data_IF_544790740260
#
_entry.id   IF_544790740260
#
_cell.length_a   1.000
_cell.length_b   1.000
_cell.length_c   1.000
_cell.angle_alpha   90.00
_cell.angle_beta   90.00
_cell.angle_gamma   90.00
#
_symmetry.space_group_name_H-M   'P 1'
#
loop_
_entity.id
_entity.type
_entity.pdbx_description
1 polymer ?
#
# COMPACT_ATOMS: atom_id res chain seq x y z
N UNK A 1 -4.96 -19.59 17.95
CA UNK A 1 -4.24 -20.88 17.34
C UNK A 1 -3.11 -19.91 17.28
N UNK A 2 -1.92 -20.70 17.58
CA UNK A 2 -0.43 -20.17 17.73
C UNK A 2 0.42 -20.40 16.64
N UNK A 3 0.55 -19.40 15.63
CA UNK A 3 1.01 -19.36 13.97
C UNK A 3 2.23 -20.55 14.07
N UNK A 4 1.81 -21.20 13.40
CA UNK A 4 3.04 -21.70 12.59
C UNK A 4 4.18 -21.65 11.58
N UNK A 5 5.18 -20.81 11.41
CA UNK A 5 5.87 -20.35 10.66
C UNK A 5 6.68 -21.05 9.79
N UNK A 6 6.12 -20.95 8.33
CA UNK A 6 6.47 -22.01 7.37
C UNK A 6 6.91 -20.99 6.49
N UNK A 7 7.11 -19.93 6.40
CA UNK A 7 7.84 -19.00 5.23
C UNK A 7 8.62 -18.06 5.06
N UNK A 8 7.87 -17.44 6.69
CA UNK A 8 9.59 -16.45 7.13
C UNK A 8 9.88 -16.97 8.29
N UNK A 9 11.23 -16.88 7.80
CA UNK A 9 12.72 -17.41 8.61
C UNK A 9 12.54 -16.83 9.90
N UNK A 10 13.45 -17.37 10.85
CA UNK A 10 13.42 -16.46 11.93
C UNK A 10 13.96 -14.89 12.09
N UNK A 11 15.18 -15.32 10.75
CA UNK A 11 15.78 -13.73 10.62
C UNK A 11 14.79 -12.75 10.53
N UNK A 12 13.78 -12.75 9.54
CA UNK A 12 12.65 -12.32 9.17
C UNK A 12 11.85 -11.63 10.03
N UNK A 13 11.79 -13.14 10.85
CA UNK A 13 10.96 -12.10 11.65
C UNK A 13 11.18 -11.42 12.89
N UNK A 14 12.71 -11.49 13.19
CA UNK A 14 13.46 -10.68 14.31
C UNK A 14 13.63 -9.41 13.58
N UNK A 15 13.95 -9.56 11.93
CA UNK A 15 14.53 -8.01 10.94
C UNK A 15 12.89 -7.41 11.77
N UNK A 16 11.92 -7.97 11.48
CA UNK A 16 10.55 -7.71 11.48
C UNK A 16 9.61 -6.78 12.91
N UNK A 17 10.44 -7.65 14.17
CA UNK A 17 10.01 -6.88 15.43
C UNK A 17 11.28 -6.07 15.42
N UNK A 18 12.42 -5.43 15.05
CA UNK A 18 13.66 -4.58 15.18
C UNK A 18 12.78 -3.34 14.35
N UNK A 19 12.44 -3.54 13.03
CA UNK A 19 12.30 -2.44 12.19
C UNK A 19 11.17 -2.40 12.04
N UNK A 20 10.33 -3.15 11.89
CA UNK A 20 8.53 -3.05 11.77
C UNK A 20 8.41 -3.37 10.12
N UNK A 21 9.27 -3.77 9.39
CA UNK A 21 9.39 -4.46 7.80
C UNK A 21 10.36 -5.78 7.57
N UNK A 22 10.11 -6.21 6.87
CA UNK A 22 10.93 -7.34 5.74
C UNK A 22 10.44 -6.92 4.32
N UNK A 23 11.13 -7.55 3.52
CA UNK A 23 11.57 -8.21 2.04
C UNK A 23 11.14 -9.77 1.95
N UNK A 24 10.09 -9.98 0.99
CA UNK A 24 9.74 -11.05 0.42
C UNK A 24 10.22 -11.41 -0.88
N UNK A 25 11.25 -12.00 -0.98
CA UNK A 25 11.49 -12.18 -2.73
C UNK A 25 10.84 -12.90 -3.40
N UNK A 26 11.16 -12.43 -5.20
CA UNK A 26 9.78 -13.58 -5.69
C UNK A 26 8.71 -13.80 -4.88
N UNK A 27 7.89 -13.18 -4.47
CA UNK A 27 6.37 -13.39 -3.64
C UNK A 27 5.75 -13.44 -4.36
N UNK A 28 5.78 -12.81 -5.73
CA UNK A 28 5.20 -13.10 -7.15
C UNK A 28 5.66 -13.59 -8.43
N UNK A 29 5.68 -14.24 -8.98
CA UNK A 29 5.98 -14.84 -10.05
C UNK A 29 6.59 -13.67 -11.38
N UNK A 30 7.67 -13.69 -11.86
CA UNK A 30 7.72 -12.53 -13.15
C UNK A 30 6.75 -12.64 -14.33
N UNK A 31 6.50 -14.01 -14.45
CA UNK A 31 5.61 -14.25 -15.43
C UNK A 31 4.13 -13.85 -15.32
N UNK A 32 3.64 -13.26 -14.03
CA UNK A 32 2.11 -12.96 -13.52
C UNK A 32 2.69 -11.82 -13.47
N UNK A 33 3.48 -11.00 -13.11
CA UNK A 33 3.67 -9.59 -12.71
C UNK A 33 3.69 -9.04 -14.13
N UNK A 34 4.21 -9.66 -15.26
CA UNK A 34 4.25 -9.34 -16.77
C UNK A 34 3.03 -9.14 -17.68
N UNK A 35 2.48 -10.16 -17.26
CA UNK A 35 0.81 -10.59 -17.54
C UNK A 35 -0.13 -9.56 -17.08
N UNK A 36 -0.05 -8.82 -15.55
CA UNK A 36 -0.70 -8.11 -15.05
C UNK A 36 -0.46 -6.88 -15.27
N UNK A 37 1.11 -6.60 -15.79
CA UNK A 37 1.48 -4.95 -16.41
C UNK A 37 1.25 -4.67 -17.96
N UNK A 38 0.96 -5.74 -18.73
CA UNK A 38 1.04 -5.95 -20.39
C UNK A 38 0.59 -4.68 -20.99
N UNK A 39 -0.59 -4.26 -20.24
CA UNK A 39 -1.94 -3.17 -20.76
C UNK A 39 -1.26 -1.49 -20.30
N UNK A 40 -0.36 -1.52 -19.15
CA UNK A 40 -0.15 -0.44 -18.97
C UNK A 40 0.12 0.93 -19.27
N UNK A 41 0.87 0.69 -20.20
CA UNK A 41 1.01 1.78 -21.20
C UNK A 41 0.51 2.55 -22.12
N UNK A 42 -0.88 1.30 -22.73
CA UNK A 42 -1.85 1.25 -23.45
C UNK A 42 -2.66 2.18 -22.52
N UNK A 43 -3.21 1.65 -21.92
CA UNK A 43 -4.37 2.10 -20.68
C UNK A 43 -3.76 3.39 -20.38
N UNK A 44 -2.49 4.09 -19.75
CA UNK A 44 -2.33 5.63 -19.84
C UNK A 44 -1.95 6.26 -21.23
N UNK A 45 -2.20 5.17 -22.31
CA UNK A 45 -1.85 6.29 -23.76
C UNK A 45 -0.58 6.63 -23.99
N UNK A 46 0.47 6.33 -23.26
CA UNK A 46 1.92 6.40 -23.51
C UNK A 46 2.26 5.75 -24.45
N UNK A 47 3.60 5.79 -24.97
CA UNK A 47 4.51 4.91 -26.04
C UNK A 47 5.61 4.89 -24.71
N UNK A 48 5.91 3.28 -24.53
CA UNK A 48 7.22 2.86 -23.93
C UNK A 48 8.62 2.96 -24.37
N UNK A 49 8.51 3.52 -25.89
CA UNK A 49 9.93 3.67 -26.42
C UNK A 49 10.16 5.15 -26.55
N UNK A 50 8.75 6.25 -26.42
CA UNK A 50 9.16 7.47 -26.43
C UNK A 50 8.34 8.40 -25.43
N UNK A 51 9.52 8.69 -24.41
CA UNK A 51 9.48 9.36 -23.52
C UNK A 51 8.66 10.43 -23.25
N UNK A 52 8.63 11.03 -24.41
CA UNK A 52 7.75 12.13 -24.40
C UNK A 52 6.33 12.39 -24.58
N UNK A 53 5.79 11.64 -24.44
CA UNK A 53 4.26 10.77 -24.58
C UNK A 53 3.70 11.10 -23.12
N UNK A 54 5.19 10.98 -22.17
CA UNK A 54 4.62 10.70 -20.98
C UNK A 54 4.36 11.70 -20.09
N UNK A 55 3.48 12.25 -20.29
CA UNK A 55 2.60 13.54 -20.10
C UNK A 55 2.33 13.51 -18.22
N UNK A 56 2.20 12.73 -17.56
CA UNK A 56 2.28 13.05 -16.36
C UNK A 56 3.30 12.80 -15.49
N UNK A 57 4.09 12.57 -13.97
CA UNK A 57 4.98 12.08 -13.29
C UNK A 57 4.88 10.96 -12.47
N UNK A 58 3.31 11.06 -12.67
CA UNK A 58 2.75 9.67 -11.45
C UNK A 58 1.24 9.52 -11.81
N UNK A 59 1.29 8.20 -11.99
CA UNK A 59 -0.47 7.49 -12.29
C UNK A 59 -0.78 6.69 -11.12
N UNK A 60 -1.82 6.95 -11.13
CA UNK A 60 -2.58 6.19 -10.34
C UNK A 60 -3.39 5.59 -11.09
N UNK A 61 -3.71 4.14 -11.50
CA UNK A 61 -4.41 3.26 -12.49
C UNK A 61 -5.83 3.04 -11.66
N UNK A 62 -6.60 2.95 -12.44
CA UNK A 62 -7.57 2.21 -12.25
C UNK A 62 -7.76 0.55 -12.14
N UNK A 63 -8.73 -0.05 -11.35
CA UNK A 63 -8.50 -1.29 -11.22
C UNK A 63 -9.33 -2.08 -12.91
N UNK A 64 -8.82 -2.36 -13.21
CA UNK A 64 -9.82 -3.55 -14.43
C UNK A 64 -10.24 -4.66 -14.04
N UNK A 65 -9.03 -5.82 -13.77
CA UNK A 65 -8.73 -6.70 -13.45
C UNK A 65 -8.64 -6.98 -11.94
N UNK A 66 -8.55 -8.34 -11.11
CA UNK A 66 -8.24 -8.22 -10.43
C UNK A 66 -8.44 -10.33 -9.65
N UNK A 67 -7.40 -10.83 -8.82
CA UNK A 67 -7.83 -12.09 -8.76
C UNK A 67 -7.27 -12.19 -6.74
N UNK A 68 -7.66 -13.47 -6.20
CA UNK A 68 -7.67 -13.91 -5.16
C UNK A 68 -5.85 -13.60 -4.70
N UNK A 69 -5.54 -12.60 -3.03
CA UNK A 69 -4.08 -12.61 -3.04
C UNK A 69 -3.67 -13.76 -3.47
N UNK A 70 -4.28 -15.11 -2.70
CA UNK A 70 -3.63 -16.16 -2.49
C UNK A 70 -3.23 -17.05 -3.94
N UNK A 71 -3.98 -16.29 -4.71
CA UNK A 71 -3.73 -17.06 -6.40
C UNK A 71 -2.77 -16.10 -7.01
N UNK A 72 -2.82 -14.88 -6.83
CA UNK A 72 -1.95 -13.76 -7.33
C UNK A 72 -0.79 -13.43 -6.26
N UNK A 73 -0.43 -13.76 -5.37
CA UNK A 73 1.07 -13.67 -4.98
C UNK A 73 1.07 -14.69 -3.51
N UNK A 74 1.39 -16.00 -3.74
CA UNK A 74 0.99 -17.31 -2.90
C UNK A 74 1.96 -17.19 -2.00
N UNK A 75 2.88 -16.78 -2.17
CA UNK A 75 4.76 -17.03 -0.86
C UNK A 75 4.04 -15.69 -0.45
N UNK A 76 3.84 -14.33 -1.15
CA UNK A 76 3.35 -13.39 -0.41
C UNK A 76 2.26 -13.30 0.58
N UNK A 77 1.16 -13.76 -0.23
CA UNK A 77 -0.27 -14.28 0.86
C UNK A 77 0.32 -15.02 2.28
N UNK A 78 1.06 -16.19 1.91
CA UNK A 78 1.41 -16.63 3.15
C UNK A 78 2.36 -16.41 4.32
N UNK A 79 3.58 -15.40 3.66
CA UNK A 79 4.26 -14.45 4.49
C UNK A 79 3.18 -13.37 5.24
N UNK A 80 2.31 -12.90 4.57
CA UNK A 80 1.26 -11.80 5.13
C UNK A 80 0.38 -12.36 6.01
N UNK A 81 0.09 -13.71 6.28
CA UNK A 81 -0.77 -14.80 6.69
C UNK A 81 -0.12 -14.57 8.24
N UNK A 82 1.58 -14.47 8.20
CA UNK A 82 2.34 -14.86 9.11
C UNK A 82 2.52 -14.11 9.95
N UNK A 83 2.64 -12.87 9.75
CA UNK A 83 2.77 -11.31 10.06
C UNK A 83 1.63 -10.71 10.70
N UNK A 84 0.53 -11.22 10.13
CA UNK A 84 -0.91 -11.08 10.63
C UNK A 84 -1.70 -12.04 11.58
N UNK A 85 -0.73 -12.80 12.22
CA UNK A 85 -1.21 -13.84 13.23
C UNK A 85 -2.39 -14.58 12.58
N UNK A 86 -2.17 -14.83 11.45
CA UNK A 86 -2.99 -16.12 10.65
C UNK A 86 -4.18 -15.29 9.26
N UNK A 87 -4.36 -15.87 8.23
CA UNK A 87 -5.13 -15.56 7.73
C UNK A 87 -6.70 -15.70 8.07
N UNK A 88 -6.93 -16.52 9.16
CA UNK A 88 -8.69 -16.40 9.48
C UNK A 88 -9.04 -15.32 10.67
N UNK A 89 -7.79 -14.62 10.52
CA UNK A 89 -8.18 -13.03 11.16
C UNK A 89 -8.37 -12.01 10.27
N UNK A 90 -8.47 -12.30 8.45
CA UNK A 90 -8.63 -11.47 7.61
C UNK A 90 -10.26 -11.56 7.61
N UNK A 91 -10.38 -10.37 7.12
CA UNK A 91 -12.12 -9.84 6.67
C UNK A 91 -11.94 -10.68 5.25
N UNK A 92 -13.28 -11.14 5.25
CA UNK A 92 -13.72 -11.61 4.28
C UNK A 92 -14.26 -11.70 3.21
N UNK A 93 -14.50 -10.40 2.85
CA UNK A 93 -14.59 -9.46 1.70
C UNK A 93 -14.22 -8.37 1.18
N UNK A 94 -13.51 -7.57 2.27
CA UNK A 94 -12.86 -6.08 1.81
C UNK A 94 -11.47 -6.70 1.39
N UNK A 95 -11.01 -6.05 0.03
CA UNK A 95 -9.83 -5.99 -0.15
C UNK A 95 -8.91 -7.54 0.25
N UNK A 96 -9.93 -8.46 -0.51
CA UNK A 96 -9.45 -9.97 -0.67
C UNK A 96 -8.59 -10.34 -2.18
N UNK A 97 -8.95 -9.56 -3.08
CA UNK A 97 -7.88 -9.76 -3.89
C UNK A 97 -6.86 -8.37 -4.56
N UNK A 98 -5.98 -8.79 -4.79
CA UNK A 98 -4.86 -8.20 -5.79
C UNK A 98 -5.62 -7.84 -7.50
N UNK A 99 -5.31 -6.35 -7.56
CA UNK A 99 -5.63 -5.71 -8.84
C UNK A 99 -4.48 -5.73 -9.26
N UNK A 100 -4.69 -4.81 -11.04
CA UNK A 100 -4.35 -4.11 -11.78
C UNK A 100 -4.03 -2.64 -11.72
N UNK A 101 -4.52 -2.02 -10.31
CA UNK A 101 -4.58 -0.71 -9.85
C UNK A 101 -2.93 -0.21 -9.59
N UNK A 102 -2.07 -0.18 -10.66
CA UNK A 102 -0.61 -0.01 -10.63
C UNK A 102 -0.50 1.58 -10.18
N UNK A 103 0.74 1.80 -9.45
CA UNK A 103 1.14 3.19 -8.76
C UNK A 103 2.29 3.45 -9.61
N UNK A 104 2.17 4.17 -10.83
CA UNK A 104 3.20 4.20 -12.01
C UNK A 104 3.99 5.57 -11.23
N UNK A 105 4.88 5.43 -11.06
CA UNK A 105 5.81 6.79 -11.11
C UNK A 105 7.07 6.88 -12.08
N UNK A 106 7.12 8.04 -13.09
CA UNK A 106 8.04 7.82 -14.00
C UNK A 106 9.08 9.42 -13.95
N UNK A 107 8.80 9.93 -12.71
CA UNK A 107 9.27 11.55 -12.72
C UNK A 107 9.10 12.11 -13.55
N UNK A 108 9.75 13.43 -13.64
CA UNK A 108 9.48 14.17 -14.59
C UNK A 108 10.88 14.98 -15.14
N UNK A 109 11.13 15.59 -16.30
CA UNK A 109 12.42 16.34 -17.13
C UNK A 109 12.41 17.15 -15.95
N UNK A 110 11.60 18.33 -14.95
CA UNK A 110 12.04 19.07 -14.50
C UNK A 110 12.71 18.84 -13.21
N UNK A 111 12.97 17.34 -12.54
CA UNK A 111 13.51 17.04 -11.50
C UNK A 111 14.42 15.72 -11.95
N UNK A 112 14.34 15.21 -13.13
CA UNK A 112 15.21 14.20 -13.31
C UNK A 112 17.06 14.89 -13.20
N UNK A 113 17.41 13.95 -12.39
CA UNK A 113 19.16 14.10 -11.24
C UNK A 113 18.85 14.83 -10.44
N UNK A 114 18.26 15.97 -10.06
CA UNK A 114 18.27 16.54 -8.98
C UNK A 114 17.62 15.82 -7.35
N UNK A 115 18.48 15.55 -6.72
CA UNK A 115 18.19 14.93 -5.24
C UNK A 115 17.74 15.62 -4.11
N UNK A 116 17.04 15.24 -3.24
CA UNK A 116 16.12 15.74 -2.44
C UNK A 116 16.39 14.93 -1.36
N UNK A 117 16.39 15.29 0.15
CA UNK A 117 16.87 14.95 1.38
C UNK A 117 15.46 14.09 1.63
N UNK A 118 15.47 12.83 2.05
CA UNK A 118 14.59 11.38 1.93
C UNK A 118 13.18 12.49 2.65
N UNK A 119 13.26 13.40 3.73
CA UNK A 119 12.21 13.71 4.78
C UNK A 119 11.61 14.92 3.81
N UNK A 120 12.27 15.64 2.56
CA UNK A 120 11.76 16.66 1.32
C UNK A 120 11.18 15.86 0.35
N UNK A 121 10.95 14.88 0.27
CA UNK A 121 10.01 14.41 -0.73
C UNK A 121 8.54 14.84 -0.51
N UNK A 122 8.13 15.58 0.30
CA UNK A 122 6.58 16.26 0.44
C UNK A 122 5.42 15.10 0.68
N UNK A 123 5.37 14.19 0.52
CA UNK A 123 4.31 13.18 0.45
C UNK A 123 4.53 12.11 1.17
N UNK A 124 4.81 12.50 2.82
CA UNK A 124 5.27 11.53 3.85
C UNK A 124 3.29 11.34 4.69
N UNK A 125 3.31 9.74 4.73
CA UNK A 125 2.11 9.42 4.93
C UNK A 125 1.88 7.97 5.97
N UNK A 126 1.34 7.22 6.65
CA UNK A 126 0.19 6.42 6.43
C UNK A 126 -0.59 6.02 5.60
N UNK A 127 -0.82 4.93 5.46
CA UNK A 127 -1.77 4.67 4.43
C UNK A 127 -2.86 4.40 5.25
N UNK A 128 -4.56 5.10 4.57
CA UNK A 128 -5.68 5.47 5.22
C UNK A 128 -6.70 6.29 4.81
N UNK A 129 -7.51 6.10 3.55
CA UNK A 129 -7.73 7.51 2.73
C UNK A 129 -9.25 6.97 2.93
N UNK A 130 -9.93 5.66 4.18
CA UNK A 130 -11.28 5.28 3.81
C UNK A 130 -11.67 5.13 5.03
N UNK A 131 -11.17 5.23 6.35
CA UNK A 131 -11.07 5.23 7.81
C UNK A 131 -10.74 6.27 8.55
N UNK A 132 -11.02 6.20 9.83
CA UNK A 132 -10.31 7.37 10.95
C UNK A 132 -9.20 6.16 11.73
N UNK A 133 -8.38 6.62 11.88
CA UNK A 133 -6.92 5.73 12.24
C UNK A 133 -7.26 6.06 13.78
N UNK A 134 -6.91 4.87 14.49
CA UNK A 134 -6.83 4.57 15.81
C UNK A 134 -5.60 3.86 15.89
N UNK A 135 -5.43 3.47 17.10
CA UNK A 135 -4.22 2.09 17.64
C UNK A 135 -4.59 0.76 17.43
N UNK A 136 -5.84 0.42 17.06
CA UNK A 136 -6.33 -0.67 16.97
C UNK A 136 -6.90 -0.84 16.06
N UNK A 137 -6.83 -0.27 14.61
CA UNK A 137 -7.20 -0.20 13.24
C UNK A 137 -7.33 -1.53 12.52
N UNK A 138 -7.91 -2.08 12.46
CA UNK A 138 -7.97 -3.58 11.75
C UNK A 138 -8.57 -3.08 9.97
N UNK A 139 -8.19 -1.40 9.50
CA UNK A 139 -9.28 -1.24 8.19
C UNK A 139 -7.96 -1.26 6.90
N UNK A 140 -6.63 -0.97 7.81
CA UNK A 140 -5.15 -1.35 7.21
C UNK A 140 -4.30 -2.14 8.18
N UNK A 141 -4.30 -3.23 7.50
CA UNK A 141 -4.01 -4.39 8.79
C UNK A 141 -2.16 -4.80 8.53
N UNK A 142 -1.80 -4.22 7.41
CA UNK A 142 -0.80 -4.11 6.33
C UNK A 142 -0.01 -3.44 5.57
N UNK A 143 0.97 -2.82 5.29
CA UNK A 143 1.87 -1.91 4.38
C UNK A 143 2.07 -3.11 3.25
N UNK A 144 1.76 -3.17 2.36
CA UNK A 144 2.17 -4.15 1.24
C UNK A 144 2.77 -3.56 0.13
N UNK A 145 4.11 -4.07 -0.22
CA UNK A 145 4.63 -2.72 -1.51
C UNK A 145 5.30 -3.81 -2.47
N UNK A 146 4.12 -4.05 -3.59
CA UNK A 146 4.48 -5.57 -4.35
C UNK A 146 5.14 -4.56 -5.92
N UNK A 147 6.38 -5.36 -6.13
CA UNK A 147 7.11 -4.44 -7.01
C UNK A 147 6.62 -5.34 -8.82
N UNK A 148 6.11 -4.33 -9.66
CA UNK A 148 5.78 -4.69 -11.03
C UNK A 148 6.80 -4.08 -12.07
N UNK A 149 7.93 -3.40 -11.53
CA UNK A 149 9.02 -3.21 -12.44
C UNK A 149 10.48 -3.89 -11.27
N UNK A 150 11.58 -3.66 -11.98
CA UNK A 150 12.51 -3.51 -11.12
C UNK A 150 12.67 -2.62 -10.54
N UNK A 151 13.39 -1.77 -9.72
CA UNK A 151 13.19 -0.80 -8.71
C UNK A 151 14.49 -1.11 -8.46
N UNK A 152 15.04 0.09 -9.34
CA UNK A 152 16.62 0.53 -8.67
C UNK A 152 16.86 1.80 -7.66
N UNK A 153 17.88 1.88 -7.43
CA UNK A 153 18.54 2.84 -6.40
C UNK A 153 18.37 4.51 -7.48
N UNK A 154 17.89 5.58 -6.87
CA UNK A 154 17.50 6.47 -7.85
C UNK A 154 16.47 6.39 -9.00
N UNK A 155 15.79 5.66 -8.71
CA UNK A 155 14.76 4.86 -10.14
C UNK A 155 13.21 5.19 -9.46
N UNK A 156 12.96 5.72 -8.36
CA UNK A 156 11.75 6.21 -7.72
C UNK A 156 11.22 5.17 -6.74
N UNK A 157 11.84 4.64 -5.69
CA UNK A 157 11.37 3.56 -4.78
C UNK A 157 10.49 4.37 -3.71
N UNK A 158 10.07 3.14 -3.07
CA UNK A 158 9.19 3.60 -1.84
C UNK A 158 10.05 3.73 -1.11
N UNK A 159 10.19 5.02 -0.29
CA UNK A 159 11.17 5.12 0.92
C UNK A 159 10.06 5.33 2.62
N UNK A 160 10.78 4.31 2.86
CA UNK A 160 10.37 4.73 4.52
C UNK A 160 11.42 5.01 5.32
N UNK A 161 10.69 5.27 6.67
CA UNK A 161 10.88 5.02 8.15
C UNK A 161 10.87 4.96 9.26
N UNK A 162 11.88 3.17 9.15
CA UNK A 162 11.74 2.76 10.50
C UNK A 162 12.12 3.39 11.92
N UNK A 163 12.42 4.53 11.85
CA UNK A 163 12.79 5.10 13.10
C UNK A 163 11.90 5.73 13.44
N UNK A 164 10.67 6.29 12.28
CA UNK A 164 9.12 7.23 13.24
C UNK A 164 8.32 6.43 13.56
N UNK A 165 8.14 4.94 13.24
CA UNK A 165 7.55 4.04 13.07
C UNK A 165 7.23 4.16 14.64
N UNK A 166 8.17 4.19 16.04
CA UNK A 166 7.95 3.69 17.03
C UNK A 166 7.44 5.17 17.52
N UNK A 167 7.56 5.98 16.78
CA UNK A 167 6.69 7.32 17.33
C UNK A 167 5.53 7.20 16.92
N UNK A 168 5.15 7.16 15.71
CA UNK A 168 3.59 6.83 15.48
C UNK A 168 2.62 6.01 16.27
N UNK A 169 3.34 4.79 16.66
CA UNK A 169 2.65 3.69 17.95
C UNK A 169 2.17 4.68 18.57
N UNK A 170 3.54 5.20 19.46
CA UNK A 170 3.11 5.92 20.77
C UNK A 170 1.98 7.05 20.84
N UNK A 171 1.97 7.68 19.65
CA UNK A 171 0.82 8.84 19.15
C UNK A 171 -0.24 8.01 19.23
N UNK A 172 -0.70 7.09 18.60
CA UNK A 172 -1.47 6.62 18.00
C UNK A 172 -2.07 5.78 19.91
N UNK A 173 -1.33 5.40 20.27
CA UNK A 173 -1.93 4.78 21.79
C UNK A 173 -2.04 5.93 22.96
N UNK A 174 -1.40 7.25 23.22
CA UNK A 174 -1.60 7.74 23.74
C UNK A 174 -2.89 9.08 23.15
N UNK A 175 -3.21 8.50 21.88
CA UNK A 175 -4.67 9.68 21.85
C UNK A 175 -6.17 8.24 20.98
N UNK A 176 -6.18 8.45 21.76
CA UNK A 176 -7.88 7.31 21.95
C UNK A 176 -8.97 8.17 21.12
N UNK A 177 -9.09 9.65 21.31
CA UNK A 177 -9.55 10.19 20.49
C UNK A 177 -9.34 10.68 19.16
N UNK A 178 -8.50 9.77 18.43
CA UNK A 178 -7.73 9.62 17.41
C UNK A 178 -7.62 10.90 16.63
N UNK A 179 -8.09 11.31 15.63
CA UNK A 179 -7.75 12.62 14.90
C UNK A 179 -6.73 12.81 14.12
N UNK A 180 -5.55 11.67 13.82
CA UNK A 180 -4.46 11.25 12.96
C UNK A 180 -4.67 12.36 12.02
N UNK A 181 -3.44 13.05 11.82
CA UNK A 181 -3.39 13.89 10.56
C UNK A 181 -1.63 13.39 10.01
N UNK A 182 -1.40 13.43 8.52
CA UNK A 182 0.03 13.21 8.22
C UNK A 182 1.03 14.40 8.17
N UNK A 183 0.03 15.34 8.70
CA UNK A 183 0.50 16.46 8.59
C UNK A 183 2.01 16.34 9.98
N UNK A 184 1.48 15.33 11.06
CA UNK A 184 2.13 15.09 12.34
C UNK A 184 3.66 14.59 11.72
N UNK A 185 3.85 13.91 10.94
CA UNK A 185 5.31 13.50 10.15
C UNK A 185 5.52 14.16 10.26
N UNK A 186 5.76 15.61 10.34
CA UNK A 186 7.06 16.53 9.88
C UNK A 186 7.76 16.96 10.80
N UNK A 187 6.75 17.12 12.15
CA UNK A 187 7.61 17.44 13.18
C UNK A 187 8.29 15.64 13.62
N UNK A 188 7.76 14.56 13.09
CA UNK A 188 8.35 13.32 13.76
C UNK A 188 9.82 13.25 13.17
N UNK A 189 9.37 13.78 11.55
CA UNK A 189 10.74 13.34 10.79
C UNK A 189 11.95 14.41 10.85
N UNK A 190 11.44 15.39 11.97
CA UNK A 190 12.92 16.53 11.40
C UNK A 190 13.77 16.37 11.48
N UNK A 191 14.43 15.71 12.74
CA UNK A 191 15.47 15.30 13.34
C UNK A 191 16.50 13.90 12.75
N UNK A 192 15.38 13.13 11.97
CA UNK A 192 16.40 11.90 11.74
C UNK A 192 16.74 11.98 10.21
N UNK A 193 18.26 11.21 10.63
CA UNK A 193 19.23 11.25 9.55
C UNK A 193 19.45 10.50 8.58
N UNK A 194 19.96 11.00 7.27
CA UNK A 194 19.22 10.70 6.13
C UNK A 194 19.52 9.18 5.81
N UNK A 195 20.70 8.61 6.95
CA UNK A 195 20.85 7.03 7.24
C UNK A 195 20.07 6.41 7.56
N UNK A 196 18.96 6.79 8.04
CA UNK A 196 17.46 5.70 8.89
C UNK A 196 16.64 6.07 7.64
N UNK A 197 16.60 6.53 6.70
CA UNK A 197 15.79 6.29 5.85
C UNK A 197 16.09 4.98 5.06
N UNK A 198 14.84 4.33 5.03
CA UNK A 198 15.53 3.13 3.77
C UNK A 198 14.66 3.51 2.36
N UNK A 199 15.57 2.99 1.06
CA UNK A 199 14.78 3.02 -0.25
C UNK A 199 14.25 0.99 -0.40
N UNK A 200 13.36 1.11 -0.61
CA UNK A 200 12.73 -0.27 -1.26
C UNK A 200 12.84 -0.49 -2.59
N UNK A 201 14.14 -1.03 -2.46
CA UNK A 201 14.66 -1.55 -3.83
C UNK A 201 15.07 -2.82 -4.43
N UNK A 202 14.54 -3.89 -5.47
CA UNK A 202 14.85 -4.91 -5.25
C UNK A 202 13.78 -5.32 -7.21
N UNK A 203 14.06 -6.71 -7.30
CA UNK A 203 13.61 -6.88 -8.76
C UNK A 203 11.98 -7.22 -8.80
N UNK A 204 10.86 -7.06 -9.92
CA UNK A 204 9.70 -7.22 -10.57
C UNK A 204 9.19 -8.77 -9.85
N UNK A 205 7.91 -8.52 -9.18
CA UNK A 205 7.98 -9.57 -8.35
C UNK A 205 8.00 -9.70 -6.61
N UNK A 206 9.18 -9.08 -6.20
CA UNK A 206 9.12 -8.90 -4.76
C UNK A 206 8.31 -7.79 -4.14
N UNK A 207 7.94 -8.33 -2.94
CA UNK A 207 7.04 -7.69 -2.13
C UNK A 207 7.57 -7.58 -0.85
N UNK A 208 7.32 -6.21 -0.72
CA UNK A 208 8.07 -5.58 1.31
C UNK A 208 6.51 -5.92 1.83
N UNK A 209 6.85 -5.88 3.41
CA UNK A 209 5.67 -6.05 3.96
C UNK A 209 6.06 -4.97 5.25
N UNK A 210 5.45 -4.09 5.77
CA UNK A 210 5.52 -3.34 6.93
C UNK A 210 4.05 -3.04 8.15
N UNK A 211 4.86 -2.73 8.80
CA UNK A 211 3.61 -2.24 10.04
C UNK A 211 2.71 -1.04 9.15
N UNK A 212 1.70 -1.56 8.79
CA UNK A 212 0.44 -1.05 9.06
C UNK A 212 0.73 0.82 9.19
N UNK A 213 1.44 1.66 10.57
CA UNK A 213 1.47 2.60 10.43
C UNK A 213 3.08 3.19 10.51
N UNK A 214 3.56 2.20 9.49
CA UNK A 214 5.33 2.33 8.71
C UNK A 214 5.07 3.64 8.03
N UNK A 215 5.54 5.06 8.07
CA UNK A 215 5.31 6.48 7.29
C UNK A 215 6.65 5.74 6.67
N UNK A 216 6.07 6.48 5.19
CA UNK A 216 6.62 6.07 4.01
C UNK A 216 5.76 7.54 2.88
N UNK A 217 6.60 7.31 1.76
CA UNK A 217 6.88 8.55 0.89
C UNK A 217 7.15 7.45 -0.71
N UNK A 218 6.26 8.21 -1.43
CA UNK A 218 7.06 8.10 -3.16
C UNK A 218 8.33 8.96 -3.20
N UNK A 219 9.27 8.17 -3.23
CA UNK A 219 10.96 9.20 -3.73
C UNK A 219 10.39 9.61 -5.23
N UNK A 220 11.27 10.67 -5.58
CA UNK A 220 11.77 11.48 -6.82
C UNK A 220 12.10 10.22 -7.87
N UNK A 221 11.63 10.05 -8.71
CA UNK A 221 12.09 9.22 -10.09
C UNK A 221 13.53 9.78 -10.94
N UNK A 222 14.67 9.54 -10.16
CA UNK A 222 15.65 10.67 -10.48
C UNK A 222 15.82 10.19 -12.30
N UNK A 223 15.93 8.60 -12.64
CA UNK A 223 16.15 7.79 -14.00
C UNK A 223 15.31 7.95 -15.14
N UNK A 224 14.02 8.68 -14.67
CA UNK A 224 13.27 8.55 -15.86
C UNK A 224 12.68 7.28 -15.90
N UNK A 225 12.56 6.05 -15.22
CA UNK A 225 12.45 4.35 -15.34
C UNK A 225 11.39 4.58 -15.27
N UNK A 226 10.30 3.44 -16.28
CA UNK A 226 8.72 3.30 -15.93
C UNK A 226 9.07 1.95 -14.20
N UNK A 227 8.83 2.75 -13.15
CA UNK A 227 8.30 1.97 -11.88
C UNK A 227 7.01 2.36 -11.70
N UNK A 228 6.58 0.84 -12.08
CA UNK A 228 5.06 0.28 -11.05
C UNK A 228 5.23 -0.83 -10.01
N UNK A 229 4.23 -0.20 -8.96
CA UNK A 229 4.50 -0.97 -7.55
C UNK A 229 2.33 -1.42 -7.46
N UNK A 230 2.17 -2.10 -7.07
CA UNK A 230 0.87 -1.89 -6.32
C UNK A 230 1.22 -2.33 -4.83
N UNK A 231 -0.10 -1.40 -4.23
CA UNK A 231 -0.19 -1.16 -2.48
C UNK A 231 -1.79 -2.05 -2.65
N UNK A 232 -1.71 -3.45 -2.38
CA UNK A 232 -2.95 -4.04 -1.36
C UNK A 232 -3.23 -3.91 -0.42
N UNK A 233 -4.07 -3.58 0.00
CA UNK A 233 -4.60 -3.65 1.30
C UNK A 233 -5.04 -5.20 1.71
N UNK A 234 -4.97 -5.35 3.25
CA UNK A 234 -5.12 -6.24 4.24
C UNK A 234 -5.91 -5.47 5.14
N UNK A 235 -7.16 -6.57 5.31
CA UNK A 235 -8.23 -6.19 6.39
C UNK A 235 -8.27 -6.83 7.35
N UNK A 236 -8.14 -6.62 8.33
CA UNK A 236 -8.62 -7.60 9.62
C UNK A 236 -10.18 -7.87 9.83
N UNK A 237 -10.90 -9.10 10.48
CA UNK A 237 -11.80 -9.13 10.66
C UNK A 237 -12.64 -8.01 11.95
N UNK A 238 -10.85 -8.33 13.20
CA UNK A 238 -11.24 -7.47 14.20
C UNK A 238 -10.08 -6.68 14.21
N UNK A 239 -10.68 -5.59 15.18
CA UNK A 239 -9.07 -4.52 15.22
C UNK A 239 -8.20 -5.57 15.52
N UNK A 240 -7.31 -4.81 16.07
CA UNK A 240 -5.45 -5.52 16.65
C UNK A 240 -5.96 -5.88 17.98
N UNK A 241 -5.38 -6.97 18.80
CA UNK A 241 -5.62 -6.66 20.20
C UNK A 241 -4.13 -7.16 21.01
N UNK A 242 -4.25 -6.09 21.88
CA UNK A 242 -2.86 -5.93 22.49
C UNK A 242 -3.17 -6.41 24.31
N UNK A 243 -4.20 -7.13 24.88
CA UNK A 243 -4.10 -7.22 25.71
C UNK A 243 -4.78 -8.91 25.88
N UNK A 244 -4.18 -9.89 24.80
CA UNK A 244 -4.60 -11.21 24.78
C UNK A 244 -4.26 -12.00 25.90
N UNK A 245 -4.61 -12.54 27.04
CA UNK A 245 -4.38 -13.58 27.86
C UNK A 245 -3.68 -14.58 28.01
N UNK A 246 -3.65 -15.25 26.54
CA UNK A 246 -2.51 -15.99 26.30
C UNK A 246 -1.53 -15.79 25.70
N UNK A 247 -0.83 -14.11 25.39
CA UNK A 247 0.28 -13.38 24.81
C UNK A 247 0.18 -14.25 23.14
N UNK A 248 -0.77 -14.40 22.56
CA UNK A 248 -0.86 -15.46 21.25
C UNK A 248 -0.87 -13.52 20.30
N UNK A 249 -0.01 -13.06 20.48
CA UNK A 249 0.36 -11.55 19.12
C UNK A 249 0.79 -11.97 18.01
N UNK A 250 0.24 -11.46 17.05
CA UNK A 250 0.45 -11.11 15.74
C UNK A 250 2.33 -10.71 16.17
N UNK A 251 2.97 -10.97 14.82
CA UNK A 251 4.05 -9.74 14.60
C UNK A 251 3.95 -8.37 14.55
N UNK A 252 2.72 -8.29 14.06
CA UNK A 252 2.07 -6.58 13.97
C UNK A 252 1.68 -6.01 15.26
N UNK A 253 1.12 -6.65 15.72
CA UNK A 253 0.71 -6.88 17.68
C UNK A 253 2.00 -7.06 18.64
N UNK A 254 2.78 -7.47 18.43
CA UNK A 254 3.93 -7.74 19.31
C UNK A 254 5.18 -6.28 18.88
N UNK A 255 5.23 -5.82 17.74
CA UNK A 255 5.96 -4.82 17.12
C UNK A 255 5.09 -3.32 17.99
N UNK A 256 4.05 -3.48 17.39
CA UNK A 256 3.07 -1.99 18.20
C UNK A 256 3.37 -1.75 20.25
N UNK A 257 3.44 -2.86 20.61
CA UNK A 257 3.59 -3.25 22.00
C UNK A 257 4.90 -2.85 22.39
N UNK A 258 6.52 -3.42 21.53
CA UNK A 258 7.35 -3.28 21.81
C UNK A 258 7.64 -1.50 21.65
N UNK A 259 7.24 -1.21 21.19
CA UNK A 259 7.35 0.36 20.56
C UNK A 259 6.62 1.57 21.91
N UNK A 260 5.51 0.67 22.40
CA UNK A 260 4.39 1.87 23.15
C UNK A 260 5.36 0.69 25.05
N UNK A 261 6.15 0.29 24.56
CA UNK A 261 6.88 -0.13 26.03
C UNK A 261 6.07 -1.07 27.05
N UNK A 262 5.12 -2.02 26.61
CA UNK A 262 4.64 -2.94 27.05
C UNK A 262 4.82 -3.99 26.19
N UNK A 263 5.73 -5.06 26.66
CA UNK A 263 5.97 -5.84 25.14
C UNK A 263 5.24 -7.82 25.40
N UNK A 264 4.69 -7.34 27.26
CA UNK A 264 3.85 -8.23 27.35
C UNK A 264 2.46 -8.41 27.47
N UNK A 265 2.11 -7.17 26.53
CA UNK A 265 0.64 -6.41 26.29
C UNK A 265 0.66 -5.52 27.68
N UNK A 266 -0.73 -4.95 27.48
CA UNK A 266 -1.59 -4.57 28.12
C UNK A 266 -2.67 -5.05 29.14
N UNK A 267 -2.29 -4.48 30.54
CA UNK A 267 -3.12 -5.20 31.35
C UNK A 267 -4.52 -4.78 31.42
N UNK A 268 -5.11 -3.64 30.66
CA UNK A 268 -6.42 -3.04 30.18
C UNK A 268 -6.38 -2.87 28.90
N UNK A 269 -7.61 -3.63 27.96
CA UNK A 269 -7.65 -3.50 26.62
C UNK A 269 -7.78 -1.78 26.27
N UNK A 270 -6.77 -1.36 25.31
CA UNK A 270 -6.35 -0.60 24.64
C UNK A 270 -8.04 -0.42 23.85
N UNK A 271 -9.13 0.76 24.11
CA UNK A 271 -9.96 1.46 22.99
C UNK A 271 -10.07 2.85 22.69
N UNK A 272 -10.66 3.08 21.32
CA UNK A 272 -10.94 4.13 20.93
C UNK A 272 -11.88 4.89 21.81
N UNK A 273 -12.41 6.53 22.07
CA UNK A 273 -12.99 7.33 22.52
C UNK A 273 -14.20 7.29 22.02
N UNK A 274 -14.20 6.98 20.30
CA UNK A 274 -15.12 6.90 19.45
C UNK A 274 -15.08 5.26 18.81
N UNK A 275 -16.46 5.34 18.08
CA UNK A 275 -16.55 4.06 17.01
C UNK A 275 -15.47 3.84 15.99
N UNK A 276 -15.18 3.16 15.48
CA UNK A 276 -14.45 3.37 14.52
C UNK A 276 -15.11 3.34 13.23
N UNK A 277 -14.72 4.35 12.41
CA UNK A 277 -15.46 4.39 11.21
C UNK A 277 -14.80 4.17 9.78
N UNK A 278 -16.22 3.61 8.86
CA UNK A 278 -15.31 3.74 7.36
C UNK A 278 -16.06 4.56 6.73
N UNK A 279 -15.72 4.80 5.58
CA UNK A 279 -15.91 5.68 4.03
C UNK A 279 -15.45 5.36 2.74
N UNK A 280 -15.90 5.71 2.00
CA UNK A 280 -15.40 5.57 0.62
C UNK A 280 -14.25 6.39 0.43
N UNK A 281 -13.27 5.75 -0.07
CA UNK A 281 -11.91 6.45 -0.27
C UNK A 281 -12.18 7.94 -0.69
N UNK A 282 -11.26 9.05 -0.36
CA UNK A 282 -11.13 10.39 -0.82
C UNK A 282 -10.70 10.34 -2.38
N UNK A 283 -9.48 8.93 -3.10
CA UNK A 283 -9.31 8.92 -4.04
C UNK A 283 -9.64 7.99 -4.76
N UNK A 284 -10.75 7.80 -4.66
CA UNK A 284 -12.04 6.65 -5.40
C UNK A 284 -12.25 7.08 -7.03
N UNK A 285 -13.00 8.47 -6.82
CA UNK A 285 -13.69 9.16 -7.88
C UNK A 285 -12.25 9.49 -8.91
N UNK A 286 -10.96 9.73 -8.57
CA UNK A 286 -9.93 9.87 -9.11
C UNK A 286 -9.44 9.20 -9.75
N UNK A 287 -9.28 7.75 -9.63
CA UNK A 287 -9.65 6.34 -10.22
C UNK A 287 -11.09 6.40 -11.09
N UNK A 288 -11.65 6.30 -10.57
CA UNK A 288 -12.94 6.01 -11.70
C UNK A 288 -13.03 6.79 -12.65
N UNK A 289 -12.67 7.75 -12.88
CA UNK A 289 -12.79 9.21 -13.93
C UNK A 289 -11.81 8.87 -15.22
N UNK A 290 -10.74 8.09 -14.83
CA UNK A 290 -10.36 7.31 -16.09
C UNK A 290 -10.17 6.20 -16.32
N UNK A 291 -11.47 5.75 -15.73
CA UNK A 291 -11.48 4.07 -16.50
C UNK A 291 -12.12 4.81 -17.97
N UNK A 292 -13.25 5.39 -18.22
CA UNK A 292 -13.39 5.49 -19.50
C UNK A 292 -12.67 5.57 -20.88
N UNK A 293 -11.53 6.39 -20.46
CA UNK A 293 -10.32 6.53 -21.50
C UNK A 293 -9.43 5.56 -21.50
N UNK A 294 -9.11 4.88 -20.48
CA UNK A 294 -8.90 3.71 -20.33
C UNK A 294 -8.95 2.17 -21.47
N UNK A 295 -10.43 2.24 -21.03
CA UNK A 295 -11.18 1.47 -21.66
C UNK A 295 -11.27 1.99 -23.25
N UNK A 296 -11.42 2.94 -23.97
CA UNK A 296 -11.73 3.48 -25.26
C UNK A 296 -10.51 3.36 -25.73
N UNK A 297 -8.99 3.27 -24.96
CA UNK A 297 -7.48 2.99 -25.61
C UNK A 297 -7.36 1.61 -25.58
N UNK A 298 -7.76 0.83 -24.89
CA UNK A 298 -7.96 -0.92 -25.10
C UNK A 298 -8.84 -0.86 -26.00
N UNK A 299 -9.89 -0.84 -26.14
CA UNK A 299 -10.64 -1.26 -27.29
C UNK A 299 -10.39 -0.99 -28.80
N UNK A 300 -9.86 0.17 -28.99
CA UNK A 300 -9.20 0.85 -30.04
C UNK A 300 -7.50 -0.13 -29.72
N UNK A 301 -6.77 -0.42 -28.91
CA UNK A 301 -5.58 -1.42 -29.47
C UNK A 301 -6.13 -2.60 -29.72
N UNK A 302 -6.96 -3.48 -28.82
CA UNK A 302 -7.43 -4.55 -29.54
C UNK A 302 -8.35 -4.98 -30.79
N UNK A 303 -8.64 -3.74 -31.35
CA UNK A 303 -9.42 -3.72 -32.76
C UNK A 303 -8.02 -3.56 -34.10
N UNK A 304 -7.22 -2.79 -33.53
CA UNK A 304 -6.03 -2.81 -34.17
C UNK A 304 -4.77 -3.96 -34.26
N UNK A 305 -4.94 -4.72 -33.16
CA UNK A 305 -4.18 -6.23 -33.17
C UNK A 305 -4.42 -7.15 -33.26
N UNK A 306 -6.22 -7.21 -33.37
CA UNK A 306 -7.10 -8.66 -33.36
C UNK A 306 -6.97 -9.45 -32.03
N UNK A 307 -6.48 -8.68 -30.59
CA UNK A 307 -6.49 -8.73 -29.38
C UNK A 307 -7.98 -8.59 -28.84
N UNK A 308 -8.02 -9.01 -27.41
CA UNK A 308 -9.49 -8.88 -26.59
C UNK A 308 -9.18 -7.83 -25.40
N UNK A 309 -10.46 -7.18 -24.90
CA UNK A 309 -10.27 -6.28 -23.84
C UNK A 309 -10.48 -7.12 -22.66
N UNK A 310 -9.58 -7.72 -21.82
CA UNK A 310 -10.13 -7.94 -20.15
C UNK A 310 -10.14 -7.17 -19.31
N UNK A 311 -11.23 -6.66 -18.81
CA UNK A 311 -11.92 -5.76 -17.60
C UNK A 311 -13.34 -6.29 -17.69
N UNK A 312 -13.62 -6.17 -15.62
CA UNK A 312 -14.26 -6.47 -15.38
C UNK A 312 -16.05 -4.98 -15.72
N UNK A 313 -15.22 -3.73 -16.12
CA UNK A 313 -16.06 -3.15 -16.39
C UNK A 313 -16.91 -3.38 -17.85
N UNK A 314 -16.62 -4.27 -18.49
CA UNK A 314 -17.47 -5.21 -19.50
C UNK A 314 -18.26 -6.19 -19.58
N UNK A 315 -18.06 -7.05 -18.08
CA UNK A 315 -18.41 -7.90 -17.98
C UNK A 315 -19.68 -7.96 -17.13
N UNK A 316 -19.66 -7.05 -16.46
CA UNK A 316 -20.25 -5.77 -15.23
C UNK A 316 -19.92 -7.03 -13.61
N UNK A 317 -18.89 -7.50 -13.89
CA UNK A 317 -18.44 -7.81 -12.36
C UNK A 317 -18.34 -7.19 -11.31
N UNK A 318 -18.56 -7.24 -9.77
CA UNK A 318 -18.23 -6.54 -9.21
C UNK A 318 -16.68 -6.64 -8.73
N UNK A 319 -15.98 -5.41 -8.27
CA UNK A 319 -14.81 -5.57 -7.50
C UNK A 319 -14.85 -5.83 -5.96
N UNK A 320 -13.97 -5.94 -4.99
CA UNK A 320 -14.46 -6.23 -3.70
C UNK A 320 -13.95 -4.97 -3.32
N UNK A 321 -13.49 -3.84 -3.66
CA UNK A 321 -13.47 -2.35 -3.44
C UNK A 321 -14.53 -1.72 -3.23
N UNK A 322 -15.51 -2.39 -4.04
CA UNK A 322 -17.27 -1.87 -3.89
C UNK A 322 -17.80 -2.30 -2.70
N UNK A 323 -17.43 -3.07 -2.14
CA UNK A 323 -17.60 -3.46 -0.66
C UNK A 323 -18.29 -2.17 0.25
N UNK A 324 -16.97 -1.09 -0.19
CA UNK A 324 -17.06 0.46 0.55
C UNK A 324 -18.10 0.89 0.05
N UNK A 325 -18.81 0.26 -0.91
CA UNK A 325 -20.16 1.26 -1.16
C UNK A 325 -21.52 1.58 -0.09
N UNK A 326 -21.25 1.06 0.67
CA UNK A 326 -22.17 0.93 1.69
C UNK A 326 -21.67 1.88 2.94
N UNK A 327 -20.70 2.52 3.09
CA UNK A 327 -20.63 3.28 3.33
C UNK A 327 -20.52 4.84 3.00
N UNK A 328 -20.51 6.08 3.87
CA UNK A 328 -20.80 7.32 3.27
C UNK A 328 -19.66 7.81 2.31
N UNK A 329 -20.01 8.61 1.80
CA UNK A 329 -19.42 8.60 0.45
C UNK A 329 -18.50 10.20 1.30
N UNK A 330 -17.16 10.29 0.90
CA UNK A 330 -16.36 11.30 1.42
C UNK A 330 -16.81 12.74 0.63
N UNK A 331 -16.50 13.92 1.57
CA UNK A 331 -17.77 15.43 1.09
C UNK A 331 -16.60 15.56 -0.07
N UNK A 332 -15.24 15.30 -0.39
CA UNK A 332 -14.69 15.21 -1.56
C UNK A 332 -13.85 13.93 -2.39
N UNK A 333 -13.69 14.15 -3.14
CA UNK A 333 -13.11 13.26 -4.39
C UNK A 333 -11.94 13.97 -4.95
N UNK A 334 -10.22 13.33 -4.95
CA UNK A 334 -9.61 14.18 -5.30
C UNK A 334 -8.35 12.78 -5.94
N UNK A 335 -7.75 13.49 -7.21
CA UNK A 335 -7.10 12.46 -7.77
C UNK A 335 -5.88 12.00 -6.68
N UNK A 336 -4.96 10.97 -7.09
CA UNK A 336 -4.30 10.50 -5.49
C UNK A 336 -3.23 11.24 -5.77
N UNK A 337 -2.30 11.65 -7.50
CA UNK A 337 -1.09 12.17 -7.74
C UNK A 337 -0.85 13.50 -7.57
N UNK A 338 -2.28 14.30 -7.39
CA UNK A 338 -2.12 15.47 -7.70
C UNK A 338 -3.02 16.64 -6.48
N UNK A 339 -3.55 15.51 -5.24
CA UNK A 339 -4.97 15.97 -5.13
C UNK A 339 -5.52 17.12 -5.53
N UNK A 340 -5.84 17.50 -6.95
CA UNK A 340 -6.92 18.06 -7.81
C UNK A 340 -8.29 17.63 -7.30
N UNK A 341 -9.42 18.04 -6.92
CA UNK A 341 -10.66 17.28 -7.05
C UNK A 341 -10.94 16.98 -7.96
N UNK A 342 -12.01 15.64 -8.10
CA UNK A 342 -12.46 15.45 -9.37
C UNK A 342 -14.12 16.54 -8.64
N UNK A 343 -14.86 16.11 -10.42
CA UNK A 343 -16.47 16.52 -10.42
C UNK A 343 -16.77 15.15 -9.92
N UNK A 344 -17.73 15.71 -8.58
CA UNK A 344 -18.75 14.37 -8.24
C UNK A 344 -20.13 13.88 -8.65
#
# INVERSE_FOLDING_TARGET
MTIEYKTLTPEQRAHFLEHGWIKVPGAISKERIDAWAENAFIRMGWDKDDKSTWDAEAYHMPRHREERHEEHMPIGYAAASELAGGKDRWHKELWVSSGDSLIVNVGSEATAGQRVHPKDTGNWHIDGDWFDHYFDSSDQGLLTVALYTDVVPDGGPTLICPKALPMVCRWMYEHPEGGWSNEILKDMLKDIPEEDYVYLTGEKGDVFFGHPFMPHSKSRNHLRLFRAICNPVLTLEEPFNYSRPDGDYSLLEQYALNAIGYPNGLETPWKPDHPHRRFQPYTQGGRDAKVAKELERMKAHAERTGGTVDSKYLTGERFDGQYLERYPKPERSVYAETSQPVKV
#
